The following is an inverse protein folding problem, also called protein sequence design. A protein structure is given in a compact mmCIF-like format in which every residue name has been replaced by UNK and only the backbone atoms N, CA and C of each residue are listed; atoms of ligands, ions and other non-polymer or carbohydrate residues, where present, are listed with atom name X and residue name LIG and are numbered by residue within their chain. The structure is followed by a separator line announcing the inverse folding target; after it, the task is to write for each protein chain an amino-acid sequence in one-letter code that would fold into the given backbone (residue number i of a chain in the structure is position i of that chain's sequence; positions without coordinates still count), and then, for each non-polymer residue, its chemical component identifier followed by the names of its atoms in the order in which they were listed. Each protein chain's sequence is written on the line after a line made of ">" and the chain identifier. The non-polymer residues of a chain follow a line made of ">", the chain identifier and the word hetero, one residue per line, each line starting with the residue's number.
data_IF_752694509532
#
_entry.id   IF_752694509532
#
_cell.length_a   1.000
_cell.length_b   1.000
_cell.length_c   1.000
_cell.angle_alpha   90.00
_cell.angle_beta   90.00
_cell.angle_gamma   90.00
#
_symmetry.space_group_name_H-M   'P 1'
#
loop_
_entity.id
_entity.type
_entity.pdbx_description
1 polymer ?
#
# COMPACT_ATOMS: atom_id res chain seq x y z
N UNK A 1 32.45 -12.24 53.70
CA UNK A 1 30.99 -12.42 53.29
C UNK A 1 30.88 -14.10 53.56
N UNK A 2 29.45 -13.77 53.83
CA UNK A 2 28.82 -15.50 53.96
C UNK A 2 29.06 -16.50 52.44
N UNK A 3 29.39 -17.81 52.61
CA UNK A 3 29.72 -18.48 51.74
C UNK A 3 28.14 -19.26 50.88
N UNK A 4 27.31 -18.44 51.39
CA UNK A 4 25.97 -18.47 50.24
C UNK A 4 25.69 -17.22 49.67
N UNK A 5 26.48 -16.35 49.65
CA UNK A 5 26.27 -14.77 48.62
C UNK A 5 27.53 -15.46 47.89
N UNK A 6 28.23 -15.57 47.89
CA UNK A 6 29.59 -16.45 46.95
C UNK A 6 29.15 -17.41 45.95
N UNK A 7 28.33 -18.35 46.22
CA UNK A 7 27.41 -19.45 45.45
C UNK A 7 26.47 -18.66 44.39
N UNK A 8 25.81 -18.10 44.77
CA UNK A 8 24.57 -17.10 44.33
C UNK A 8 25.31 -16.28 43.05
N UNK A 9 26.29 -15.21 43.82
CA UNK A 9 27.33 -14.75 42.58
C UNK A 9 28.15 -15.48 41.17
N UNK A 10 28.89 -16.88 41.86
CA UNK A 10 29.13 -17.58 40.50
C UNK A 10 27.85 -17.79 39.89
N UNK A 11 26.75 -18.70 40.41
CA UNK A 11 26.14 -18.46 39.46
C UNK A 11 25.10 -17.85 38.63
N UNK A 12 24.89 -16.56 39.30
CA UNK A 12 24.98 -15.06 38.56
C UNK A 12 25.77 -14.87 36.99
N UNK A 13 26.71 -14.99 37.13
CA UNK A 13 28.22 -14.71 36.22
C UNK A 13 27.62 -16.19 35.45
N UNK A 14 27.62 -16.78 35.68
CA UNK A 14 27.69 -18.20 34.56
C UNK A 14 26.42 -18.04 33.58
N UNK A 15 25.15 -17.82 34.21
CA UNK A 15 24.41 -17.66 33.42
C UNK A 15 24.48 -16.14 32.46
N UNK A 16 25.08 -15.39 32.97
CA UNK A 16 25.04 -13.96 32.23
C UNK A 16 26.30 -14.42 30.76
N UNK A 17 27.14 -15.00 31.10
CA UNK A 17 28.59 -15.40 30.35
C UNK A 17 27.75 -16.35 29.04
N UNK A 18 26.67 -17.44 29.79
CA UNK A 18 26.17 -18.21 28.50
C UNK A 18 25.17 -17.67 27.63
N UNK A 19 24.44 -16.35 28.20
CA UNK A 19 23.43 -16.01 27.10
C UNK A 19 24.48 -14.98 26.67
N UNK A 20 25.52 -14.30 26.79
CA UNK A 20 26.56 -13.00 25.95
C UNK A 20 27.22 -14.46 24.81
N UNK A 21 27.48 -15.50 25.00
CA UNK A 21 27.74 -16.34 23.73
C UNK A 21 27.28 -16.48 22.99
N UNK A 22 26.03 -17.26 23.21
CA UNK A 22 24.20 -17.40 22.41
C UNK A 22 24.39 -16.28 21.84
N UNK A 23 24.26 -14.91 21.90
CA UNK A 23 23.73 -13.97 21.37
C UNK A 23 25.08 -13.71 20.46
N UNK A 24 26.37 -13.52 20.94
CA UNK A 24 27.57 -13.45 19.87
C UNK A 24 27.44 -14.53 18.52
N UNK A 25 27.19 -15.49 18.91
CA UNK A 25 27.31 -16.52 17.70
C UNK A 25 25.64 -16.30 17.16
N UNK A 26 24.69 -16.00 17.58
CA UNK A 26 23.69 -15.60 16.27
C UNK A 26 24.06 -14.47 15.49
N UNK A 27 24.55 -13.00 16.15
CA UNK A 27 25.52 -12.61 15.42
C UNK A 27 26.06 -12.53 14.49
N UNK A 28 27.42 -13.64 15.01
CA UNK A 28 28.37 -14.16 13.51
C UNK A 28 27.81 -14.91 12.63
N UNK A 29 26.37 -15.74 13.23
CA UNK A 29 26.11 -16.65 11.91
C UNK A 29 25.17 -15.72 11.04
N UNK A 30 24.13 -14.67 11.44
CA UNK A 30 23.32 -13.59 11.04
C UNK A 30 24.52 -12.29 9.73
N UNK A 31 25.45 -12.64 10.32
CA UNK A 31 26.84 -11.97 10.06
C UNK A 31 27.47 -12.45 8.72
N UNK A 32 27.46 -13.58 8.88
CA UNK A 32 28.44 -14.91 8.10
C UNK A 32 27.22 -15.18 6.78
N UNK A 33 25.89 -14.98 7.06
CA UNK A 33 25.02 -15.20 5.91
C UNK A 33 24.99 -13.78 5.15
N UNK A 34 24.98 -12.71 5.69
CA UNK A 34 24.92 -11.82 5.17
C UNK A 34 26.35 -11.47 4.04
N UNK A 35 27.78 -11.66 4.61
CA UNK A 35 28.61 -11.63 3.83
C UNK A 35 28.48 -13.02 2.96
N UNK A 36 28.12 -13.87 2.98
CA UNK A 36 27.71 -14.93 1.68
C UNK A 36 27.05 -14.32 1.01
N UNK A 37 25.73 -13.58 1.35
CA UNK A 37 24.78 -13.45 0.68
C UNK A 37 25.26 -11.96 -0.48
N UNK A 38 26.44 -11.59 0.11
CA UNK A 38 26.78 -10.46 -0.29
C UNK A 38 28.24 -10.62 -1.32
N UNK A 39 28.53 -11.55 -0.74
CA UNK A 39 29.93 -12.14 -2.18
C UNK A 39 29.35 -12.97 -3.16
N UNK A 40 28.13 -13.48 -3.13
CA UNK A 40 27.25 -14.22 -3.97
C UNK A 40 26.78 -12.97 -4.84
N UNK A 41 25.69 -12.40 -4.96
CA UNK A 41 25.95 -10.54 -5.27
C UNK A 41 26.95 -10.01 -6.09
N UNK A 42 28.23 -10.33 -5.61
CA UNK A 42 29.35 -9.87 -6.14
C UNK A 42 29.41 -10.52 -6.94
N UNK A 43 29.97 -11.80 -6.82
CA UNK A 43 30.12 -12.50 -7.70
C UNK A 43 29.03 -12.91 -9.24
N UNK A 44 27.99 -12.24 -8.96
CA UNK A 44 26.87 -12.13 -9.68
C UNK A 44 27.29 -11.26 -10.68
N UNK A 45 27.51 -9.95 -9.80
CA UNK A 45 27.94 -8.85 -10.64
C UNK A 45 28.60 -8.72 -11.48
N UNK A 46 30.02 -9.61 -10.97
CA UNK A 46 31.42 -9.65 -11.47
C UNK A 46 30.84 -10.52 -13.09
N UNK A 47 30.35 -11.58 -12.84
CA UNK A 47 29.80 -12.48 -14.15
C UNK A 47 29.30 -11.27 -14.99
N UNK A 48 28.45 -10.95 -14.46
CA UNK A 48 27.22 -9.91 -15.35
C UNK A 48 27.95 -9.20 -16.08
N UNK A 49 29.43 -8.52 -15.40
CA UNK A 49 30.22 -7.28 -16.23
C UNK A 49 31.73 -7.92 -16.68
N UNK A 50 31.68 -9.40 -17.01
CA UNK A 50 32.44 -9.68 -17.48
C UNK A 50 31.71 -10.36 -18.84
N UNK A 51 30.94 -10.82 -19.23
CA UNK A 51 30.01 -11.00 -20.19
C UNK A 51 29.73 -9.97 -21.19
N UNK A 52 28.99 -8.63 -20.45
CA UNK A 52 28.93 -7.80 -21.00
C UNK A 52 30.15 -7.00 -21.46
N UNK A 53 31.43 -7.54 -21.36
CA UNK A 53 32.52 -6.33 -21.94
C UNK A 53 32.85 -7.48 -23.83
N UNK A 54 32.52 -8.55 -23.73
CA UNK A 54 32.81 -9.49 -24.27
C UNK A 54 31.69 -9.22 -25.46
N UNK A 55 30.48 -9.20 -25.31
CA UNK A 55 29.56 -9.02 -26.27
C UNK A 55 29.07 -7.67 -25.82
N UNK A 56 28.60 -6.48 -27.02
CA UNK A 56 28.58 -5.39 -27.04
C UNK A 56 27.30 -5.08 -26.23
N UNK A 57 27.74 -4.02 -25.46
CA UNK A 57 26.40 -4.09 -24.11
C UNK A 57 25.17 -3.97 -23.97
N UNK A 58 24.47 -3.80 -25.13
CA UNK A 58 22.92 -4.17 -25.49
C UNK A 58 22.46 -5.24 -25.84
N UNK A 59 23.02 -6.18 -25.69
CA UNK A 59 22.49 -7.48 -26.37
C UNK A 59 22.51 -8.48 -25.28
N UNK A 60 23.50 -8.31 -24.17
CA UNK A 60 23.56 -9.41 -23.42
C UNK A 60 21.89 -9.36 -22.30
N UNK A 61 21.87 -7.99 -22.11
CA UNK A 61 20.57 -7.43 -21.21
C UNK A 61 19.04 -8.14 -22.13
N UNK A 62 19.21 -9.06 -23.64
CA UNK A 62 18.22 -8.78 -24.12
C UNK A 62 17.44 -10.28 -23.66
N UNK A 63 18.95 -11.08 -23.28
CA UNK A 63 18.65 -12.48 -23.55
C UNK A 63 17.97 -13.91 -22.08
N UNK A 64 17.73 -12.46 -21.03
CA UNK A 64 16.85 -13.42 -20.14
C UNK A 64 15.73 -13.38 -20.57
N UNK A 65 15.35 -14.49 -20.68
CA UNK A 65 14.11 -14.61 -21.55
C UNK A 65 13.09 -14.76 -20.45
N UNK A 66 12.16 -13.59 -20.95
CA UNK A 66 11.47 -13.29 -20.10
C UNK A 66 10.21 -14.28 -19.94
N UNK A 67 9.91 -14.83 -19.32
CA UNK A 67 9.72 -15.71 -18.69
C UNK A 67 8.47 -15.49 -18.23
N UNK A 68 6.87 -15.52 -18.29
CA UNK A 68 5.57 -14.80 -17.48
C UNK A 68 6.01 -15.40 -15.95
N UNK A 69 5.91 -16.64 -15.76
CA UNK A 69 6.25 -16.83 -14.35
C UNK A 69 7.18 -16.63 -13.77
N UNK A 70 8.57 -16.77 -14.07
CA UNK A 70 9.47 -16.09 -13.13
C UNK A 70 9.18 -14.47 -12.91
N UNK A 71 8.79 -13.43 -14.01
CA UNK A 71 8.24 -12.56 -13.66
C UNK A 71 7.42 -11.89 -12.71
N UNK A 72 6.17 -12.25 -12.44
CA UNK A 72 4.95 -13.14 -11.86
C UNK A 72 5.11 -13.53 -10.21
N UNK A 73 6.74 -13.88 -10.05
CA UNK A 73 7.06 -14.79 -8.71
C UNK A 73 8.32 -14.09 -8.99
N UNK A 74 8.82 -12.96 -8.77
CA UNK A 74 9.84 -12.40 -8.69
C UNK A 74 9.83 -12.08 -7.00
N UNK A 75 11.34 -11.90 -6.54
CA UNK A 75 11.18 -12.23 -4.65
C UNK A 75 11.42 -10.80 -4.44
N UNK A 76 11.63 -9.99 -5.37
CA UNK A 76 11.88 -8.29 -4.85
C UNK A 76 10.70 -7.53 -5.45
N UNK A 77 9.20 -7.92 -5.34
CA UNK A 77 7.99 -7.46 -6.08
C UNK A 77 8.13 -5.57 -6.21
N UNK A 78 8.45 -5.25 -4.73
CA UNK A 78 8.59 -3.85 -4.59
C UNK A 78 10.21 -3.10 -4.99
N UNK A 79 11.09 -3.85 -5.47
CA UNK A 79 12.28 -3.25 -5.97
C UNK A 79 12.22 -3.14 -7.41
N UNK A 80 11.55 -3.86 -8.14
CA UNK A 80 10.68 -4.47 -9.67
C UNK A 80 9.88 -3.09 -9.85
N UNK A 81 8.82 -3.10 -8.90
CA UNK A 81 8.49 -1.21 -9.27
C UNK A 81 8.60 -0.42 -9.14
N UNK A 82 9.76 0.09 -8.17
CA UNK A 82 10.70 1.10 -7.98
C UNK A 82 11.56 1.22 -9.24
N UNK A 83 11.75 0.08 -10.29
CA UNK A 83 12.80 0.34 -11.57
C UNK A 83 11.34 0.88 -12.61
N UNK A 84 10.07 0.58 -12.57
CA UNK A 84 9.30 1.53 -13.32
C UNK A 84 8.61 2.86 -12.76
N UNK A 85 8.92 2.89 -11.58
CA UNK A 85 8.15 4.34 -10.49
C UNK A 85 9.12 5.27 -10.79
N UNK A 86 10.67 5.05 -11.38
CA UNK A 86 11.52 5.77 -11.51
C UNK A 86 11.99 6.64 -12.92
N UNK A 87 11.75 5.97 -13.56
CA UNK A 87 11.36 6.59 -15.33
C UNK A 87 9.76 7.25 -15.11
N UNK A 88 9.20 7.43 -14.22
CA UNK A 88 7.94 7.99 -14.11
C UNK A 88 7.96 9.24 -13.37
N UNK A 89 9.09 9.44 -12.14
CA UNK A 89 9.14 10.17 -11.52
C UNK A 89 9.90 11.68 -12.02
N UNK A 90 10.84 10.60 -13.02
CA UNK A 90 11.99 11.82 -13.83
C UNK A 90 11.29 12.51 -14.84
N UNK A 91 10.42 11.08 -15.90
CA UNK A 91 9.87 11.95 -16.93
C UNK A 91 8.42 12.58 -17.12
N UNK A 92 7.80 11.67 -16.32
CA UNK A 92 6.28 11.94 -15.81
C UNK A 92 5.42 12.53 -14.35
N UNK A 93 6.47 13.85 -14.27
CA UNK A 93 6.43 14.55 -12.72
C UNK A 93 5.05 14.88 -12.52
N UNK A 94 4.65 15.66 -13.59
CA UNK A 94 3.56 16.47 -13.87
C UNK A 94 2.25 15.46 -13.29
N UNK A 95 2.18 13.67 -14.19
CA UNK A 95 0.79 13.41 -13.70
C UNK A 95 0.79 13.06 -12.33
N UNK A 96 -0.67 13.20 -11.78
CA UNK A 96 -0.88 12.95 -10.27
C UNK A 96 -1.07 11.51 -9.83
N UNK A 97 -0.27 10.63 -11.15
CA UNK A 97 -0.68 8.84 -10.74
C UNK A 97 0.44 8.66 -10.46
N UNK A 98 1.41 9.37 -11.21
CA UNK A 98 2.91 8.69 -10.49
C UNK A 98 2.89 8.99 -9.26
N UNK A 99 2.79 10.48 -8.95
CA UNK A 99 3.29 10.10 -7.29
C UNK A 99 1.86 9.42 -6.40
N UNK A 100 0.84 9.29 -6.82
CA UNK A 100 -0.15 8.63 -6.46
C UNK A 100 0.03 6.83 -5.98
N UNK A 101 1.13 6.09 -6.75
CA UNK A 101 1.48 5.03 -7.06
C UNK A 101 3.14 5.26 -6.40
N UNK A 102 3.99 6.33 -6.39
CA UNK A 102 4.84 6.08 -5.88
C UNK A 102 4.77 5.95 -3.79
N UNK A 103 3.72 6.85 -3.32
CA UNK A 103 3.37 6.64 -2.47
C UNK A 103 2.83 5.42 -1.97
N UNK A 104 1.89 4.48 -2.61
CA UNK A 104 1.22 3.18 -2.53
C UNK A 104 2.65 2.34 -2.23
N UNK A 105 3.65 2.40 -2.60
CA UNK A 105 4.42 1.68 -3.12
C UNK A 105 5.58 1.81 -2.05
N UNK A 106 5.59 3.48 -1.88
CA UNK A 106 6.82 3.60 -0.40
C UNK A 106 5.96 3.03 1.02
N UNK A 107 4.43 3.17 0.40
CA UNK A 107 4.00 2.55 1.93
C UNK A 107 4.61 1.31 2.61
N UNK A 108 4.18 0.50 1.08
CA UNK A 108 4.39 -1.15 1.39
C UNK A 108 5.89 -0.88 1.62
N UNK A 109 6.61 -0.39 1.58
CA UNK A 109 8.13 -0.43 1.88
C UNK A 109 8.37 0.30 3.30
N UNK A 110 7.89 0.84 3.98
CA UNK A 110 7.78 1.89 5.12
C UNK A 110 8.81 2.84 4.98
N UNK A 111 9.24 3.25 3.53
CA UNK A 111 9.79 4.56 3.82
C UNK A 111 8.88 5.90 3.93
N UNK A 112 8.42 6.80 5.15
CA UNK A 112 7.87 7.75 5.62
C UNK A 112 8.03 8.96 4.85
N UNK A 113 9.32 9.10 4.71
CA UNK A 113 9.87 10.86 4.13
C UNK A 113 9.06 10.69 2.71
N UNK A 114 9.40 9.06 1.65
CA UNK A 114 9.41 9.55 0.59
C UNK A 114 7.77 9.33 0.08
N UNK A 115 6.96 8.79 1.17
CA UNK A 115 5.47 8.35 1.02
C UNK A 115 5.08 10.20 1.63
N UNK A 116 5.37 10.97 2.28
CA UNK A 116 5.64 12.34 2.19
C UNK A 116 5.75 13.15 1.33
N UNK A 117 7.04 12.95 0.61
CA UNK A 117 7.25 13.71 -0.33
C UNK A 117 6.55 12.99 -2.05
N UNK A 118 5.87 11.89 -1.25
CA UNK A 118 4.83 11.87 -2.95
C UNK A 118 3.71 12.37 -2.65
N UNK A 119 3.15 12.29 -1.59
CA UNK A 119 2.19 13.40 -1.06
C UNK A 119 2.23 15.05 -1.44
N UNK A 120 3.03 15.36 -0.94
CA UNK A 120 3.40 17.21 -1.31
C UNK A 120 3.47 17.28 -2.83
N UNK A 121 4.05 15.93 -3.34
CA UNK A 121 4.18 16.12 -5.05
C UNK A 121 2.62 16.24 -5.75
N UNK A 122 2.33 15.52 -5.17
CA UNK A 122 0.78 15.24 -5.45
C UNK A 122 -0.45 16.17 -5.39
N UNK A 123 0.02 16.80 -4.30
CA UNK A 123 -0.99 17.83 -3.65
C UNK A 123 -0.98 19.02 -4.46
N UNK A 124 0.35 19.51 -5.04
CA UNK A 124 0.74 20.37 -5.82
C UNK A 124 0.22 20.31 -7.26
N UNK A 125 -0.18 19.44 -7.30
CA UNK A 125 -0.57 18.93 -8.73
C UNK A 125 -2.11 18.90 -8.84
N UNK A 126 -2.86 18.10 -7.88
CA UNK A 126 -4.31 18.35 -7.47
C UNK A 126 -4.64 18.09 -6.23
N UNK A 127 -4.86 19.02 -5.17
CA UNK A 127 -5.17 19.03 -3.96
C UNK A 127 -6.43 18.33 -3.63
N UNK A 128 -7.53 18.19 -4.55
CA UNK A 128 -9.22 17.90 -4.53
C UNK A 128 -9.45 16.06 -4.83
N UNK A 129 -8.10 15.53 -5.41
CA UNK A 129 -8.23 14.43 -5.53
C UNK A 129 -8.64 13.17 -4.85
N UNK A 130 -9.61 12.69 -4.90
CA UNK A 130 -10.18 11.77 -4.08
C UNK A 130 -8.94 10.68 -3.10
N UNK A 131 -8.37 10.12 -3.95
CA UNK A 131 -7.26 9.02 -4.05
C UNK A 131 -6.14 9.59 -3.16
N UNK A 132 -5.66 10.65 -3.45
CA UNK A 132 -4.51 11.42 -2.85
C UNK A 132 -5.52 12.06 -1.05
N UNK A 133 -6.48 12.52 -1.01
CA UNK A 133 -6.91 12.37 0.44
C UNK A 133 -7.14 11.33 1.03
N UNK A 134 -7.45 10.12 0.64
CA UNK A 134 -7.19 8.77 1.12
C UNK A 134 -6.12 8.44 1.82
N UNK A 135 -4.47 8.94 1.04
CA UNK A 135 -3.58 8.59 1.33
C UNK A 135 -2.83 9.65 2.26
N UNK A 136 -3.50 10.87 2.51
CA UNK A 136 -3.24 11.64 3.59
C UNK A 136 -3.57 11.72 4.79
N UNK A 137 -4.77 10.86 4.73
CA UNK A 137 -5.47 10.25 5.99
C UNK A 137 -4.81 9.12 6.78
N UNK A 138 -4.19 8.58 5.64
CA UNK A 138 -3.53 7.09 5.95
C UNK A 138 -2.29 7.75 6.60
N UNK A 139 -1.68 8.04 5.82
CA UNK A 139 -0.37 8.78 6.00
C UNK A 139 -0.17 9.80 7.98
N UNK A 140 -0.99 10.47 8.12
CA UNK A 140 -1.47 11.13 9.40
C UNK A 140 -1.37 9.76 10.37
N UNK A 141 -2.52 9.05 9.90
CA UNK A 141 -2.38 7.81 11.23
C UNK A 141 -1.36 6.81 11.12
N UNK A 142 -0.73 6.34 10.28
CA UNK A 142 0.94 5.65 10.03
C UNK A 142 1.44 6.60 11.34
N UNK A 143 1.78 7.63 11.03
CA UNK A 143 3.11 8.58 11.22
C UNK A 143 2.80 8.59 12.98
N UNK A 144 1.32 8.83 13.26
CA UNK A 144 0.57 9.20 14.95
C UNK A 144 0.94 7.42 15.67
N UNK A 145 1.07 6.52 14.90
CA UNK A 145 1.01 5.12 15.24
C UNK A 145 2.13 4.95 15.59
N UNK A 146 3.71 5.84 14.99
CA UNK A 146 5.01 5.28 15.30
C UNK A 146 5.65 5.78 16.58
N UNK A 147 5.61 4.62 17.52
CA UNK A 147 6.27 5.37 18.61
C UNK A 147 7.84 5.81 18.67
N UNK A 148 8.84 5.15 17.79
CA UNK A 148 9.98 5.04 17.40
C UNK A 148 10.65 5.84 16.15
N UNK A 149 11.22 7.07 15.73
CA UNK A 149 11.30 7.55 15.14
C UNK A 149 12.58 8.24 15.12
N UNK A 150 13.54 8.84 14.84
CA UNK A 150 14.55 9.26 14.70
C UNK A 150 14.48 11.09 14.85
N UNK A 151 14.93 11.22 15.58
CA UNK A 151 14.43 12.67 16.24
C UNK A 151 14.57 13.65 14.47
N UNK A 152 15.99 13.17 13.81
CA UNK A 152 15.68 14.67 12.16
C UNK A 152 14.65 14.15 11.82
N UNK A 153 14.08 13.00 11.94
CA UNK A 153 12.85 12.21 11.46
C UNK A 153 11.67 13.16 11.46
N UNK A 154 11.09 12.81 12.83
CA UNK A 154 10.49 13.72 13.93
C UNK A 154 10.16 14.98 13.47
N UNK A 155 11.14 15.87 13.48
CA UNK A 155 11.27 17.17 13.42
C UNK A 155 10.94 17.80 11.59
N UNK A 156 11.12 16.93 10.82
CA UNK A 156 10.91 17.44 9.93
C UNK A 156 9.01 16.56 9.51
N UNK A 157 8.51 16.11 9.46
CA UNK A 157 7.15 15.32 9.74
C UNK A 157 6.65 15.85 10.69
N UNK A 158 6.95 16.77 12.23
CA UNK A 158 6.18 17.63 12.66
C UNK A 158 6.07 19.07 11.41
N UNK A 159 7.35 19.62 10.86
CA UNK A 159 6.95 20.66 10.17
C UNK A 159 5.97 20.67 9.12
N UNK A 160 6.24 19.73 8.07
CA UNK A 160 6.03 19.64 7.16
C UNK A 160 4.27 19.18 6.84
N UNK A 161 3.98 18.23 8.01
CA UNK A 161 2.49 17.76 8.18
C UNK A 161 2.13 18.64 8.74
N UNK A 162 2.26 19.62 9.79
CA UNK A 162 1.94 21.34 10.16
C UNK A 162 0.92 21.91 9.32
N UNK A 163 2.02 22.17 8.29
CA UNK A 163 1.46 22.50 6.99
C UNK A 163 0.71 22.19 6.10
N UNK A 164 1.08 21.01 6.06
CA UNK A 164 0.16 20.03 5.00
C UNK A 164 -1.50 20.20 5.25
N UNK A 165 -1.55 19.71 6.58
CA UNK A 165 -2.87 19.33 7.51
C UNK A 165 -4.03 20.68 7.85
N UNK A 166 -2.85 21.52 8.56
CA UNK A 166 -3.14 22.74 8.90
C UNK A 166 -3.74 22.61 10.05
N UNK A 167 -2.53 21.25 10.60
CA UNK A 167 -2.71 20.84 12.75
C UNK A 167 -4.01 20.18 12.75
N UNK A 168 -4.83 19.97 11.30
CA UNK A 168 -5.90 18.89 11.65
C UNK A 168 -5.84 17.84 12.48
N UNK A 169 -6.50 16.68 13.07
CA UNK A 169 -6.55 15.71 13.10
C UNK A 169 -6.79 14.88 11.90
N UNK A 170 -6.96 13.29 12.06
CA UNK A 170 -6.64 12.63 10.51
C UNK A 170 -8.65 12.81 10.65
N UNK A 171 -9.27 12.45 11.54
CA UNK A 171 -11.05 12.25 11.85
C UNK A 171 -11.76 13.73 11.15
N UNK A 172 -10.99 14.89 11.61
CA UNK A 172 -11.33 16.36 11.48
C UNK A 172 -11.36 16.48 9.78
N UNK A 173 -10.12 16.06 9.04
CA UNK A 173 -9.88 16.51 7.81
C UNK A 173 -10.59 15.32 7.43
N UNK A 174 -10.84 14.28 7.42
CA UNK A 174 -12.02 13.47 6.74
C UNK A 174 -13.50 13.55 6.72
N UNK A 175 -13.92 14.42 7.70
CA UNK A 175 -15.29 15.14 7.99
C UNK A 175 -15.44 16.14 7.46
N UNK A 176 -14.46 16.92 6.90
CA UNK A 176 -14.21 18.20 6.43
C UNK A 176 -14.12 18.32 4.75
N UNK A 177 -13.66 16.41 4.67
CA UNK A 177 -13.59 16.69 3.08
C UNK A 177 -14.97 15.81 2.89
N UNK A 178 -15.72 15.17 3.01
CA UNK A 178 -16.79 14.50 2.97
C UNK A 178 -18.56 15.86 3.13
N UNK A 179 -17.83 16.75 4.17
CA UNK A 179 -19.08 17.82 3.84
C UNK A 179 -18.47 18.80 2.55
N UNK A 180 -16.98 19.15 2.35
CA UNK A 180 -17.28 20.04 1.02
C UNK A 180 -17.29 19.04 -0.13
N UNK A 181 -17.20 17.85 -0.76
CA UNK A 181 -17.93 17.16 -1.44
C UNK A 181 -18.74 15.99 -1.47
N UNK A 182 -20.11 16.20 -0.71
CA UNK A 182 -21.06 15.41 -0.59
C UNK A 182 -21.62 15.41 -1.54
N UNK A 183 -21.86 16.05 -2.75
CA UNK A 183 -22.25 15.45 -4.29
C UNK A 183 -21.75 14.74 -4.97
N UNK A 184 -20.14 14.84 -4.31
CA UNK A 184 -19.49 13.98 -5.78
C UNK A 184 -18.75 12.46 -5.05
N UNK A 185 -19.65 11.87 -5.96
CA UNK A 185 -19.18 10.01 -5.69
C UNK A 185 -17.91 9.54 -5.66
N UNK A 186 -17.28 9.92 -6.80
CA UNK A 186 -15.97 9.25 -6.23
C UNK A 186 -15.58 9.94 -4.74
N UNK A 187 -15.31 11.22 -4.55
CA UNK A 187 -15.05 11.71 -3.63
C UNK A 187 -15.72 10.79 -1.77
N UNK A 188 -17.12 11.18 -2.02
CA UNK A 188 -17.83 10.52 -1.32
C UNK A 188 -17.04 8.74 -0.78
N UNK A 189 -17.13 8.24 -1.76
CA UNK A 189 -16.07 6.69 -1.49
C UNK A 189 -14.97 6.94 -0.83
N UNK A 190 -14.30 7.67 -1.22
CA UNK A 190 -12.88 7.96 -0.67
C UNK A 190 -12.84 7.88 0.97
N UNK A 191 -13.66 9.06 1.02
CA UNK A 191 -14.30 9.46 2.38
C UNK A 191 -15.00 8.32 3.20
N UNK A 192 -15.54 7.92 2.69
CA UNK A 192 -16.19 6.57 3.36
C UNK A 192 -14.94 5.23 3.70
N UNK A 193 -14.38 5.20 2.93
CA UNK A 193 -13.21 4.61 2.95
C UNK A 193 -12.57 4.67 4.42
N UNK A 194 -11.92 6.11 4.08
CA UNK A 194 -11.41 6.80 5.39
C UNK A 194 -12.37 6.72 6.70
N UNK A 195 -13.40 6.86 6.43
CA UNK A 195 -14.31 6.67 7.91
C UNK A 195 -14.30 5.43 8.10
N UNK A 196 -14.33 4.49 7.78
CA UNK A 196 -14.45 3.16 8.37
C UNK A 196 -12.47 2.93 8.30
N UNK A 197 -11.57 3.34 7.68
CA UNK A 197 -10.26 3.06 8.13
C UNK A 197 -10.35 3.81 9.90
N UNK A 198 -10.46 5.17 10.13
CA UNK A 198 -10.17 5.59 10.93
C UNK A 198 -10.67 4.99 12.97
N UNK A 199 -12.21 4.87 12.10
CA UNK A 199 -13.19 4.15 13.17
C UNK A 199 -13.78 3.26 12.29
N UNK A 200 -13.69 1.75 13.04
CA UNK A 200 -14.28 0.62 12.22
C UNK A 200 -16.07 0.22 12.92
N UNK A 201 -16.24 1.18 14.35
CA UNK A 201 -17.48 1.23 14.38
C UNK A 201 -18.53 2.10 13.54
N UNK A 202 -18.31 3.00 12.47
CA UNK A 202 -18.90 3.81 11.41
C UNK A 202 -19.26 3.24 10.68
N UNK A 203 -18.66 1.50 10.36
CA UNK A 203 -19.35 1.01 8.56
C UNK A 203 -20.36 0.59 8.26
N UNK A 204 -21.35 0.74 8.95
CA UNK A 204 -22.51 0.30 8.83
C UNK A 204 -23.24 2.00 7.99
N UNK A 205 -22.63 2.91 8.74
CA UNK A 205 -22.90 4.54 7.76
C UNK A 205 -22.22 4.69 6.85
N UNK A 206 -21.10 4.23 6.62
CA UNK A 206 -20.21 3.98 5.26
C UNK A 206 -20.61 3.40 4.12
N UNK A 207 -21.05 1.94 4.95
CA UNK A 207 -21.87 1.61 3.71
C UNK A 207 -22.60 2.02 3.02
N UNK A 208 -23.99 2.49 3.77
CA UNK A 208 -25.25 3.24 3.77
C UNK A 208 -24.85 3.87 2.44
N UNK A 209 -23.98 5.62 2.79
CA UNK A 209 -23.57 6.13 2.36
C UNK A 209 -22.86 5.58 0.66
N UNK A 210 -22.33 4.86 0.54
CA UNK A 210 -21.31 4.66 -0.59
C UNK A 210 -22.29 3.74 -1.47
N UNK A 211 -23.37 2.91 -0.43
CA UNK A 211 -24.35 2.19 -2.18
C UNK A 211 -25.68 2.84 -2.35
N UNK A 212 -26.23 4.23 -1.63
CA UNK A 212 -26.98 4.74 -2.21
C UNK A 212 -26.84 5.73 -3.08
N UNK A 213 -26.93 5.52 -4.06
CA UNK A 213 -26.86 5.99 -5.78
C UNK A 213 -27.63 7.22 -5.43
N UNK A 214 -27.68 8.06 -4.58
CA UNK A 214 -28.95 9.17 -5.14
C UNK A 214 -28.87 10.08 -6.51
N UNK A 215 -29.78 10.40 -7.03
CA UNK A 215 -29.82 11.10 -8.21
C UNK A 215 -28.91 12.27 -8.01
N UNK A 216 -28.52 13.11 -6.83
CA UNK A 216 -28.08 14.21 -6.58
C UNK A 216 -26.54 14.03 -6.51
N UNK A 217 -25.68 12.97 -7.23
CA UNK A 217 -24.53 12.65 -7.18
C UNK A 217 -23.97 12.78 -8.63
N UNK A 218 -23.24 13.42 -8.20
CA UNK A 218 -21.96 13.70 -9.88
C UNK A 218 -21.01 12.84 -10.06
N UNK A 219 -20.84 12.63 -10.74
CA UNK A 219 -19.71 11.94 -11.17
C UNK A 219 -20.08 10.01 -10.74
N UNK A 220 -21.42 9.68 -11.15
CA UNK A 220 -21.48 8.34 -10.51
C UNK A 220 -21.52 7.55 -12.58
N UNK A 221 -19.92 7.62 -12.78
CA UNK A 221 -19.97 6.82 -13.76
C UNK A 221 -19.53 5.41 -13.49
N UNK A 222 -19.86 4.32 -15.50
CA UNK A 222 -19.65 3.15 -15.47
C UNK A 222 -17.97 2.77 -14.30
N UNK A 223 -17.34 3.36 -14.30
CA UNK A 223 -15.93 3.01 -14.12
C UNK A 223 -15.99 3.67 -12.91
N UNK A 224 -16.03 4.59 -12.08
CA UNK A 224 -16.23 4.65 -10.46
C UNK A 224 -17.23 3.53 -10.01
N UNK A 225 -18.05 2.87 -10.93
CA UNK A 225 -19.07 2.21 -9.93
C UNK A 225 -18.36 0.48 -9.76
N UNK A 226 -17.24 0.80 -10.82
CA UNK A 226 -16.49 -0.81 -11.33
C UNK A 226 -15.41 -0.45 -9.88
N UNK A 227 -14.90 0.54 -10.02
CA UNK A 227 -13.87 1.10 -8.94
C UNK A 227 -14.55 0.60 -7.43
N UNK A 228 -15.94 1.25 -7.24
CA UNK A 228 -16.65 1.06 -6.07
C UNK A 228 -17.14 -0.31 -5.56
N UNK A 229 -17.25 -1.02 -6.56
CA UNK A 229 -17.82 -2.75 -6.83
C UNK A 229 -16.48 -3.63 -6.29
N UNK A 230 -14.87 -3.19 -6.97
CA UNK A 230 -13.67 -3.56 -5.97
C UNK A 230 -13.34 -3.33 -5.12
N UNK A 231 -13.40 -2.06 -4.25
CA UNK A 231 -13.59 -1.39 -3.35
C UNK A 231 -14.20 -2.41 -2.57
N UNK A 232 -15.16 -2.81 -2.40
CA UNK A 232 -15.98 -3.15 -1.73
C UNK A 232 -15.96 -4.92 -1.61
N UNK A 233 -16.00 -5.34 -3.02
CA UNK A 233 -15.14 -7.52 -3.16
C UNK A 233 -13.95 -7.37 -2.68
N UNK A 234 -13.15 -6.55 -2.01
CA UNK A 234 -11.71 -6.53 -1.79
C UNK A 234 -12.28 -6.54 0.26
N UNK A 235 -13.21 -6.23 0.30
CA UNK A 235 -13.26 -5.67 1.76
C UNK A 235 -12.70 -4.40 2.42
N UNK A 236 -12.39 -3.48 1.82
CA UNK A 236 -11.75 -2.46 1.90
C UNK A 236 -13.16 -1.75 3.24
N UNK A 237 -14.31 -1.82 3.10
CA UNK A 237 -15.38 -1.13 4.00
C UNK A 237 -16.08 -2.48 4.79
N UNK A 238 -15.33 -3.24 4.94
CA UNK A 238 -15.63 -4.85 5.70
C UNK A 238 -16.18 -5.82 5.03
N UNK A 239 -16.63 -6.93 5.93
CA UNK A 239 -17.96 -7.59 5.21
C UNK A 239 -19.29 -6.92 4.74
N UNK A 240 -19.58 -6.68 3.89
CA UNK A 240 -20.57 -5.91 3.19
C UNK A 240 -21.64 -6.66 1.91
N UNK A 241 -21.66 -8.54 2.17
CA UNK A 241 -21.96 -8.84 1.14
C UNK A 241 -23.65 -8.69 0.50
N UNK A 242 -24.49 -8.15 1.07
CA UNK A 242 -25.59 -8.22 1.53
C UNK A 242 -25.96 -6.46 0.43
N UNK A 243 -24.81 -5.69 0.91
CA UNK A 243 -24.37 -4.08 0.16
C UNK A 243 -24.09 -4.05 -1.08
N UNK A 244 -23.26 -5.15 -1.27
CA UNK A 244 -22.35 -5.33 -2.55
C UNK A 244 -23.60 -5.85 -3.57
N UNK A 245 -24.41 -6.45 -3.41
CA UNK A 245 -25.36 -6.88 -3.90
C UNK A 245 -26.72 -6.41 -3.94
N UNK A 246 -26.72 -5.44 -3.31
CA UNK A 246 -27.83 -4.13 -3.81
C UNK A 246 -27.38 -3.30 -4.54
N UNK A 247 -26.04 -2.49 -4.25
CA UNK A 247 -24.90 -2.14 -5.28
C UNK A 247 -24.89 -2.44 -6.28
N UNK A 248 -24.83 -3.73 -6.53
CA UNK A 248 -24.55 -4.25 -7.68
C UNK A 248 -26.21 -4.31 -8.24
N UNK A 249 -26.70 -4.30 -8.04
CA UNK A 249 -28.20 -4.03 -8.59
C UNK A 249 -28.20 -2.77 -9.31
N UNK A 250 -28.33 -2.02 -8.03
CA UNK A 250 -28.43 -0.71 -8.23
C UNK A 250 -27.24 0.40 -9.75
N UNK A 251 -26.38 -0.68 -9.63
CA UNK A 251 -25.55 -0.37 -10.87
C UNK A 251 -26.30 -1.12 -12.01
N UNK A 252 -26.89 -1.72 -12.18
CA UNK A 252 -27.28 -3.01 -13.08
C UNK A 252 -28.75 -1.57 -13.49
N UNK A 253 -29.38 -1.26 -12.96
CA UNK A 253 -30.66 -0.70 -13.58
C UNK A 253 -30.28 0.94 -13.84
N UNK A 254 -28.94 1.29 -13.53
CA UNK A 254 -28.52 2.49 -14.04
C UNK A 254 -27.55 2.19 -15.37
N UNK A 255 -27.12 0.94 -15.26
CA UNK A 255 -26.29 0.99 -16.48
C UNK A 255 -27.20 -0.53 -16.80
N UNK A 256 -27.71 -0.80 -17.71
CA UNK A 256 -28.48 -1.85 -17.90
C UNK A 256 -27.44 -3.01 -18.90
N UNK A 257 -26.48 -1.73 -19.91
CA UNK A 257 -25.50 -2.50 -20.59
C UNK A 257 -24.01 -3.13 -19.92
N UNK A 258 -23.83 -2.27 -19.03
CA UNK A 258 -22.71 -2.65 -18.29
C UNK A 258 -22.35 -4.38 -18.00
N UNK A 259 -21.50 -5.43 -18.48
CA UNK A 259 -21.63 -6.68 -18.27
C UNK A 259 -21.27 -7.11 -16.78
N UNK A 260 -20.76 -5.96 -16.00
CA UNK A 260 -20.15 -5.86 -15.17
C UNK A 260 -21.04 -6.21 -13.66
N UNK A 261 -22.05 -5.50 -14.20
CA UNK A 261 -23.11 -5.59 -13.13
C UNK A 261 -24.39 -6.68 -13.13
N UNK A 262 -24.18 -7.08 -14.40
CA UNK A 262 -25.14 -8.26 -14.57
C UNK A 262 -25.42 -8.92 -13.25
N UNK A 263 -26.71 -9.57 -13.24
CA UNK A 263 -27.07 -10.01 -11.85
C UNK A 263 -26.52 -11.73 -12.26
N UNK A 264 -26.14 -12.66 -11.55
CA UNK A 264 -25.10 -14.17 -12.18
C UNK A 264 -26.50 -14.69 -12.71
N UNK A 265 -26.49 -15.11 -13.92
CA UNK A 265 -27.23 -15.90 -14.45
C UNK A 265 -27.32 -17.29 -14.01
N UNK A 266 -28.67 -18.16 -13.80
CA UNK A 266 -28.47 -19.35 -13.88
C UNK A 266 -27.95 -20.21 -14.54
N UNK A 267 -27.23 -20.98 -14.18
CA UNK A 267 -26.38 -21.48 -15.28
C UNK A 267 -27.84 -22.29 -15.79
N UNK A 268 -27.54 -21.96 -17.51
CA UNK A 268 -28.29 -22.38 -18.38
C UNK A 268 -27.51 -23.72 -19.02
N UNK A 269 -27.56 -25.27 -17.99
CA UNK A 269 -27.59 -26.37 -18.95
C UNK A 269 -28.25 -26.53 -20.32
N UNK A 270 -27.12 -26.08 -21.03
CA UNK A 270 -27.30 -26.63 -22.32
C UNK A 270 -26.76 -28.44 -22.27
N UNK A 271 -28.63 -28.68 -22.12
CA UNK A 271 -28.52 -30.17 -22.60
C UNK A 271 -28.83 -30.35 -24.18
N UNK A 272 -27.98 -30.69 -24.89
CA UNK A 272 -27.66 -30.88 -26.02
C UNK A 272 -28.38 -31.75 -26.62
N UNK A 273 -29.42 -31.70 -27.62
CA UNK A 273 -30.05 -32.87 -28.06
C UNK A 273 -28.91 -33.63 -28.82
N UNK A 274 -29.58 -34.73 -28.18
CA UNK A 274 -28.81 -35.99 -28.54
C UNK A 274 -29.24 -36.15 -29.88
N UNK A 275 -28.85 -36.21 -31.14
CA UNK A 275 -28.83 -36.91 -32.63
C UNK A 275 -28.95 -38.73 -32.56
#
# INVERSE_FOLDING_TARGET
>A
MAPSELKKLKSKQRKARRRAEQEKEKQTAAQEKRDQHAKSRQQQTQAQQQQAQDAGEVDALRDEELLPDKLARTEEPLEQAIQFLRPLQLLAAQRLETHLLAFEIYQRKGRLLLMLQSIKRAFRLDPTCPRLHAHMVTFHSLVSQKKELPAPMVTVLQREMAELYQSKEAQQLNEEFLARYSKSFPHLVEGCRMMYFLDKSKQKQALQMVTSLNNDLEGVTIEHCLRTLECLTRGDLGACETELAQFRASCHERFPLATAFRPPQPATNHVRPEE
#
